data_IF_243337463618
#
_entry.id   IF_243337463618
#
_cell.length_a   1.000
_cell.length_b   1.000
_cell.length_c   1.000
_cell.angle_alpha   90.00
_cell.angle_beta   90.00
_cell.angle_gamma   90.00
#
_symmetry.space_group_name_H-M   'P 1'
#
loop_
_entity.id
_entity.type
_entity.pdbx_description
1 polymer ?
#
# COMPACT_ATOMS: atom_id res chain seq x y z
N UNK A 1 -9.84 -6.39 -16.83
CA UNK A 1 -10.18 -5.25 -18.34
C UNK A 1 -10.88 -5.76 -19.30
N UNK A 2 -10.24 -7.38 -20.09
CA UNK A 2 -11.40 -7.82 -20.78
C UNK A 2 -12.65 -7.87 -21.19
N UNK A 3 -13.27 -8.03 -19.81
CA UNK A 3 -15.28 -7.44 -19.77
C UNK A 3 -14.96 -6.19 -20.09
N UNK A 4 -14.87 -5.37 -19.40
CA UNK A 4 -14.90 -3.62 -20.12
C UNK A 4 -14.80 -3.45 -21.36
N UNK A 5 -13.55 -4.27 -22.03
CA UNK A 5 -13.20 -3.50 -23.73
C UNK A 5 -14.28 -4.56 -24.13
N UNK A 6 -14.76 -5.75 -23.88
CA UNK A 6 -16.55 -6.41 -24.74
C UNK A 6 -17.81 -5.24 -24.88
N UNK A 7 -17.53 -4.43 -23.66
CA UNK A 7 -19.07 -4.05 -23.17
C UNK A 7 -19.69 -2.89 -24.38
N UNK A 8 -18.99 -2.88 -25.66
CA UNK A 8 -19.31 -2.17 -26.48
C UNK A 8 -20.32 -3.10 -27.27
N UNK A 9 -20.09 -3.52 -27.77
CA UNK A 9 -20.91 -5.36 -28.23
C UNK A 9 -22.05 -5.99 -27.05
N UNK A 10 -21.93 -5.89 -25.93
CA UNK A 10 -22.92 -6.74 -24.98
C UNK A 10 -24.25 -6.10 -25.30
N UNK A 11 -25.44 -7.38 -25.05
CA UNK A 11 -26.18 -6.95 -25.10
C UNK A 11 -26.65 -6.08 -23.50
N UNK A 12 -27.99 -5.22 -24.08
CA UNK A 12 -28.14 -4.45 -22.51
C UNK A 12 -28.22 -5.32 -21.02
N UNK A 13 -28.30 -6.18 -21.23
CA UNK A 13 -28.38 -6.78 -19.80
C UNK A 13 -27.81 -7.21 -18.87
N UNK A 14 -26.53 -7.77 -20.13
CA UNK A 14 -24.71 -7.97 -19.69
C UNK A 14 -23.82 -6.85 -19.92
N UNK A 15 -24.53 -5.55 -19.60
CA UNK A 15 -23.87 -4.77 -19.48
C UNK A 15 -22.90 -4.70 -18.19
N UNK A 16 -21.78 -3.91 -17.88
CA UNK A 16 -21.36 -3.84 -16.78
C UNK A 16 -22.02 -2.45 -16.05
N UNK A 17 -22.57 -2.63 -14.94
CA UNK A 17 -23.00 -0.92 -14.69
C UNK A 17 -22.10 -0.14 -14.09
N UNK A 18 -21.55 -1.18 -12.91
CA UNK A 18 -20.60 -1.12 -12.02
C UNK A 18 -19.47 -2.20 -11.86
N UNK A 19 -18.31 -1.45 -11.38
CA UNK A 19 -17.11 -2.52 -11.42
C UNK A 19 -15.91 -2.03 -10.26
N UNK A 20 -15.87 -2.87 -9.37
CA UNK A 20 -14.62 -2.27 -8.50
C UNK A 20 -12.87 -2.29 -9.16
N UNK A 21 -12.86 -1.15 -8.81
CA UNK A 21 -11.22 -0.84 -8.70
C UNK A 21 -9.95 -0.35 -7.63
N UNK A 22 -8.77 -1.30 -7.51
CA UNK A 22 -8.20 -0.44 -6.79
C UNK A 22 -7.23 0.40 -6.91
N UNK A 23 -7.30 1.39 -6.22
CA UNK A 23 -6.57 3.08 -5.99
C UNK A 23 -5.41 2.36 -6.84
N UNK A 24 -4.52 1.62 -6.58
CA UNK A 24 -3.19 1.65 -7.87
C UNK A 24 -4.03 1.63 -9.44
N UNK A 25 -4.54 0.81 -9.59
CA UNK A 25 -5.30 0.79 -11.11
C UNK A 25 -6.52 1.68 -11.28
N UNK A 26 -6.43 2.98 -10.92
CA UNK A 26 -7.75 3.82 -10.57
C UNK A 26 -7.46 4.78 -11.97
N UNK A 27 -6.41 5.01 -11.89
CA UNK A 27 -5.43 5.65 -13.32
C UNK A 27 -5.78 5.35 -14.78
N UNK A 28 -6.36 3.57 -15.02
CA UNK A 28 -6.33 3.22 -15.68
C UNK A 28 -7.77 3.60 -16.71
N UNK A 29 -8.20 3.92 -15.69
CA UNK A 29 -9.82 4.23 -16.07
C UNK A 29 -10.32 5.55 -16.10
N UNK A 30 -10.19 6.52 -15.28
CA UNK A 30 -10.72 7.69 -14.79
C UNK A 30 -10.25 8.85 -16.16
N UNK A 31 -9.69 8.50 -16.84
CA UNK A 31 -9.36 9.09 -18.35
C UNK A 31 -9.92 8.69 -19.45
N UNK A 32 -11.06 7.90 -19.20
CA UNK A 32 -11.66 6.34 -20.15
C UNK A 32 -13.08 6.93 -20.24
N UNK A 33 -13.96 6.53 -21.12
CA UNK A 33 -14.89 6.09 -21.60
C UNK A 33 -15.72 4.96 -20.90
N UNK A 34 -15.32 4.30 -19.70
CA UNK A 34 -15.48 3.58 -19.10
C UNK A 34 -15.86 3.82 -18.08
N UNK A 35 -15.73 5.15 -17.35
CA UNK A 35 -16.44 5.62 -16.05
C UNK A 35 -17.15 7.24 -16.66
N UNK A 36 -18.38 7.11 -16.22
CA UNK A 36 -19.29 8.14 -16.39
C UNK A 36 -18.85 9.28 -15.15
N UNK A 37 -19.11 10.47 -15.27
CA UNK A 37 -19.15 11.66 -14.15
C UNK A 37 -20.01 11.39 -12.69
N UNK A 38 -19.62 11.29 -11.53
CA UNK A 38 -20.32 10.73 -10.67
C UNK A 38 -21.56 11.34 -10.39
N UNK A 39 -21.53 12.90 -11.22
CA UNK A 39 -22.62 13.45 -10.36
C UNK A 39 -24.18 13.36 -11.68
N UNK A 40 -23.52 12.82 -12.88
CA UNK A 40 -24.48 12.19 -13.95
C UNK A 40 -25.41 11.17 -13.22
N UNK A 41 -24.81 10.57 -12.15
CA UNK A 41 -25.69 9.89 -11.49
C UNK A 41 -26.82 10.10 -10.29
N UNK A 42 -26.59 11.43 -9.90
CA UNK A 42 -27.23 12.40 -9.05
C UNK A 42 -26.60 12.12 -7.53
N UNK A 43 -25.47 11.78 -7.82
CA UNK A 43 -24.52 11.84 -6.43
C UNK A 43 -24.04 13.12 -6.87
N UNK A 44 -24.34 13.98 -5.01
CA UNK A 44 -23.69 15.74 -5.23
C UNK A 44 -22.77 15.47 -3.82
N UNK A 45 -21.79 16.57 -4.35
CA UNK A 45 -21.23 17.17 -3.03
C UNK A 45 -21.50 17.26 -1.82
N UNK A 46 -22.42 17.14 -1.40
CA UNK A 46 -22.98 16.72 -0.31
C UNK A 46 -23.29 15.53 0.55
N UNK A 47 -22.96 14.59 -0.59
CA UNK A 47 -23.28 13.19 -0.10
C UNK A 47 -21.68 12.70 0.44
N UNK A 48 -20.69 12.99 -0.41
CA UNK A 48 -19.53 12.66 -0.20
C UNK A 48 -19.06 13.84 0.67
N UNK A 49 -19.56 14.79 1.37
CA UNK A 49 -18.93 15.69 2.58
C UNK A 49 -17.90 15.25 3.42
N UNK A 50 -18.22 13.77 3.80
CA UNK A 50 -17.84 13.03 4.79
C UNK A 50 -16.52 12.11 4.12
N UNK A 51 -16.64 12.08 2.87
CA UNK A 51 -15.12 10.94 2.51
C UNK A 51 -14.21 12.06 2.33
N UNK A 52 -13.17 11.01 2.30
CA UNK A 52 -11.31 11.94 2.73
C UNK A 52 -11.04 12.15 1.11
N UNK A 53 -10.93 13.54 1.32
CA UNK A 53 -9.96 14.20 0.09
C UNK A 53 -9.12 12.82 -0.77
N UNK A 54 -8.56 12.40 -0.36
CA UNK A 54 -7.30 11.32 -0.66
C UNK A 54 -7.96 10.43 -1.62
N UNK A 55 -9.60 9.68 -1.03
CA UNK A 55 -9.95 8.35 -2.06
C UNK A 55 -10.94 9.13 -3.50
N UNK A 56 -11.13 10.52 -3.24
CA UNK A 56 -12.03 11.61 -4.41
C UNK A 56 -10.87 11.97 -5.16
N UNK A 57 -9.26 12.02 -4.72
CA UNK A 57 -8.64 13.04 -5.75
C UNK A 57 -8.00 10.97 -6.76
N UNK A 58 -7.74 9.98 -6.28
CA UNK A 58 -7.83 8.68 -6.87
C UNK A 58 -8.72 8.58 -8.17
N UNK A 59 -9.80 9.18 -7.93
CA UNK A 59 -10.93 8.68 -8.96
C UNK A 59 -11.38 9.83 -9.39
N UNK A 60 -10.36 10.71 -9.34
CA UNK A 60 -10.77 12.55 -10.31
C UNK A 60 -10.14 11.96 -11.74
N UNK A 61 -10.60 12.61 -12.73
CA UNK A 61 -9.91 12.39 -14.05
C UNK A 61 -8.64 13.40 -14.06
N UNK A 62 -8.53 14.04 -15.38
CA UNK A 62 -7.36 15.14 -15.75
C UNK A 62 -7.68 16.38 -15.64
N UNK A 63 -9.03 16.13 -15.99
CA UNK A 63 -10.12 17.46 -16.12
C UNK A 63 -10.73 17.64 -14.56
N UNK A 64 -10.52 17.02 -13.51
CA UNK A 64 -11.05 17.50 -12.44
C UNK A 64 -12.45 17.03 -12.54
N UNK A 65 -13.06 15.93 -13.03
CA UNK A 65 -14.13 15.51 -12.72
C UNK A 65 -13.74 13.81 -11.94
N UNK A 66 -14.80 14.04 -11.15
CA UNK A 66 -14.89 12.42 -10.40
C UNK A 66 -15.84 11.46 -10.73
N UNK A 67 -15.05 10.42 -10.65
CA UNK A 67 -15.36 9.38 -11.53
C UNK A 67 -15.65 8.11 -11.05
N UNK A 68 -15.77 7.69 -9.78
CA UNK A 68 -16.25 7.13 -8.84
C UNK A 68 -16.10 7.86 -7.30
N UNK A 69 -16.60 6.66 -6.54
CA UNK A 69 -16.85 7.02 -5.03
C UNK A 69 -16.16 5.77 -4.09
N UNK A 70 -15.43 6.27 -3.15
CA UNK A 70 -14.61 5.20 -2.43
C UNK A 70 -15.79 4.69 -1.05
N UNK A 71 -15.57 3.49 -0.48
CA UNK A 71 -16.31 3.26 0.35
C UNK A 71 -15.33 2.99 1.90
N UNK A 72 -13.85 2.82 1.40
CA UNK A 72 -12.75 2.95 2.18
C UNK A 72 -11.95 4.03 2.34
N UNK A 73 -11.41 3.77 3.33
CA UNK A 73 -10.08 4.56 3.83
C UNK A 73 -9.12 3.18 4.46
N UNK A 74 -8.12 3.25 3.58
CA UNK A 74 -6.72 2.21 4.23
C UNK A 74 -5.64 3.05 4.08
N UNK A 75 -5.63 3.39 5.24
CA UNK A 75 -4.17 4.49 6.31
C UNK A 75 -3.09 3.24 6.34
N UNK A 76 -1.73 4.02 5.64
CA UNK A 76 -0.69 2.60 6.16
C UNK A 76 -0.99 2.37 7.65
N UNK A 77 -0.38 1.61 7.83
CA UNK A 77 0.05 1.36 9.73
C UNK A 77 1.04 0.57 10.14
N UNK A 78 1.68 0.46 10.94
CA UNK A 78 2.87 -0.55 11.76
C UNK A 78 2.07 -0.88 12.90
N UNK A 79 1.97 -2.68 12.56
CA UNK A 79 1.60 -3.17 13.92
C UNK A 79 2.49 -4.36 13.75
N UNK A 80 2.78 -4.95 15.20
CA UNK A 80 4.04 -5.50 15.66
C UNK A 80 3.08 -6.57 16.21
N UNK A 81 4.27 -7.96 16.71
CA UNK A 81 4.31 -8.80 17.30
C UNK A 81 4.31 -8.83 18.82
N UNK A 82 3.38 -8.16 19.93
CA UNK A 82 3.64 -7.98 21.07
C UNK A 82 4.87 -8.82 22.14
N UNK A 83 4.47 -10.15 21.60
CA UNK A 83 5.50 -11.17 22.69
C UNK A 83 7.34 -10.85 21.73
N UNK A 84 7.29 -10.82 20.78
CA UNK A 84 8.54 -10.14 20.64
C UNK A 84 8.94 -8.99 21.04
N UNK A 85 8.22 -7.78 20.96
CA UNK A 85 8.30 -6.59 21.21
C UNK A 85 8.94 -6.89 23.07
N UNK A 86 8.11 -7.69 23.92
CA UNK A 86 8.73 -7.57 25.23
C UNK A 86 9.75 -8.97 25.69
N UNK A 87 9.93 -9.73 24.55
CA UNK A 87 11.61 -10.50 24.71
C UNK A 87 12.73 -9.27 24.04
N UNK A 88 12.24 -8.47 23.24
CA UNK A 88 13.73 -8.27 22.62
C UNK A 88 13.70 -6.86 23.51
N UNK A 89 12.65 -5.59 22.90
CA UNK A 89 12.64 -4.25 23.65
C UNK A 89 12.59 -4.28 25.36
N UNK A 90 11.35 -5.64 25.76
CA UNK A 90 11.52 -5.13 27.15
C UNK A 90 10.44 -4.67 27.50
N UNK A 91 9.41 -4.12 26.49
CA UNK A 91 8.66 -3.49 26.49
C UNK A 91 7.46 -4.01 25.48
N UNK A 92 5.85 -4.17 25.79
CA UNK A 92 4.86 -3.96 24.60
C UNK A 92 3.95 -3.51 24.53
N UNK A 93 4.08 -1.86 24.96
CA UNK A 93 3.40 -0.89 25.17
C UNK A 93 3.82 0.39 23.94
N UNK A 94 2.54 -0.16 22.53
CA UNK A 94 2.25 0.91 21.66
C UNK A 94 3.60 2.74 21.50
N UNK A 95 3.10 2.81 22.95
CA UNK A 95 3.55 4.12 23.05
C UNK A 95 5.54 4.25 23.50
N UNK A 96 5.50 3.40 24.01
CA UNK A 96 7.21 3.11 24.11
C UNK A 96 7.54 2.02 22.55
N UNK A 97 6.57 1.05 22.16
CA UNK A 97 7.57 0.60 20.82
C UNK A 97 7.39 1.72 19.73
N UNK A 98 6.67 2.85 19.76
CA UNK A 98 7.09 4.06 18.58
C UNK A 98 8.33 4.26 18.88
N UNK A 99 9.25 4.52 19.89
CA UNK A 99 10.68 4.93 20.32
C UNK A 99 11.64 4.51 19.51
N UNK A 100 11.32 2.64 19.18
CA UNK A 100 12.00 1.86 18.27
C UNK A 100 12.13 1.86 16.71
N UNK A 101 10.70 2.15 16.23
CA UNK A 101 10.73 2.63 15.21
C UNK A 101 9.86 3.56 14.28
N UNK A 102 10.27 4.70 14.75
CA UNK A 102 9.94 6.25 14.73
C UNK A 102 10.64 6.59 13.55
N UNK A 103 11.57 5.96 13.00
CA UNK A 103 12.49 6.74 12.03
C UNK A 103 13.33 5.48 11.31
N UNK A 104 14.02 5.27 10.30
CA UNK A 104 14.62 4.43 9.64
C UNK A 104 15.90 3.69 10.03
N UNK A 105 16.51 4.46 11.28
CA UNK A 105 17.40 4.55 12.11
C UNK A 105 17.06 3.65 12.93
N UNK A 106 16.82 3.66 14.17
CA UNK A 106 15.73 3.59 14.72
C UNK A 106 15.01 1.73 14.04
N UNK A 107 14.67 2.13 13.70
CA UNK A 107 13.81 1.28 13.04
C UNK A 107 14.95 0.02 12.91
N UNK A 108 16.07 0.46 11.92
CA UNK A 108 16.99 -0.61 11.45
C UNK A 108 17.97 -1.25 12.76
N UNK A 109 18.32 -0.38 13.64
CA UNK A 109 18.97 -1.03 15.00
C UNK A 109 17.84 -1.72 15.88
N UNK A 110 16.54 -1.60 15.69
CA UNK A 110 15.67 -2.52 16.05
C UNK A 110 15.81 -3.27 14.89
N UNK A 111 15.86 -3.88 13.87
CA UNK A 111 15.91 -5.12 13.02
C UNK A 111 16.98 -5.71 13.50
N UNK A 112 18.41 -5.61 14.02
CA UNK A 112 19.23 -5.85 14.32
C UNK A 112 19.19 -6.73 15.38
N UNK A 113 18.32 -6.29 16.46
CA UNK A 113 18.30 -6.49 17.65
C UNK A 113 17.19 -7.78 17.63
N UNK A 114 16.38 -7.69 16.73
CA UNK A 114 15.09 -8.63 16.78
C UNK A 114 16.40 -9.95 15.89
N UNK A 115 16.73 -9.76 15.08
CA UNK A 115 17.67 -10.31 14.34
C UNK A 115 18.76 -11.37 14.99
N UNK A 116 18.94 -10.70 16.05
CA UNK A 116 20.06 -11.43 17.29
C UNK A 116 19.08 -12.42 18.51
N UNK A 117 17.82 -12.18 18.26
CA UNK A 117 16.78 -12.79 18.94
C UNK A 117 16.59 -13.76 18.36
N UNK A 118 16.55 -14.02 17.14
CA UNK A 118 16.22 -15.30 16.03
C UNK A 118 14.64 -14.60 15.27
N UNK A 119 14.43 -13.51 15.47
CA UNK A 119 13.03 -12.89 14.53
C UNK A 119 13.60 -12.12 13.83
N UNK A 120 12.49 -12.19 12.81
CA UNK A 120 12.65 -10.97 11.60
C UNK A 120 12.16 -9.94 12.16
N UNK A 121 12.70 -8.61 11.59
CA UNK A 121 11.99 -7.42 11.36
C UNK A 121 10.22 -6.94 10.34
N UNK A 122 10.61 -7.32 9.62
CA UNK A 122 9.55 -7.63 8.56
C UNK A 122 9.51 -9.09 7.83
N UNK A 123 8.03 -9.53 7.53
CA UNK A 123 8.09 -10.68 6.98
C UNK A 123 8.39 -10.53 5.00
N UNK A 124 8.52 -9.94 4.55
CA UNK A 124 8.86 -9.60 3.21
C UNK A 124 9.30 -7.71 3.22
N UNK A 125 9.75 -7.69 2.29
CA UNK A 125 10.80 -6.38 2.03
C UNK A 125 9.43 -5.54 0.86
N UNK A 126 8.60 -6.43 0.79
CA UNK A 126 7.69 -5.51 0.21
C UNK A 126 6.43 -4.73 1.46
N UNK A 127 6.75 -4.93 2.49
CA UNK A 127 5.88 -4.70 3.63
C UNK A 127 6.53 -3.26 3.39
N UNK A 128 7.93 -2.45 3.71
CA UNK A 128 7.91 -0.87 3.64
C UNK A 128 7.75 -0.40 2.53
N UNK A 129 7.87 -1.25 1.33
CA UNK A 129 7.62 -0.66 -0.15
C UNK A 129 6.52 0.36 0.02
N UNK A 130 5.04 0.75 0.58
CA UNK A 130 4.54 1.58 0.32
C UNK A 130 4.95 3.27 0.88
N UNK A 131 5.63 3.10 2.35
CA UNK A 131 6.29 3.77 3.05
C UNK A 131 6.78 4.54 1.82
N UNK A 132 7.88 3.87 0.93
CA UNK A 132 9.06 5.06 0.08
C UNK A 132 8.24 4.87 -1.53
N UNK A 133 6.95 4.50 -1.67
CA UNK A 133 6.63 4.64 -3.01
C UNK A 133 5.40 5.82 -2.77
N UNK A 134 4.70 6.01 -1.32
CA UNK A 134 4.13 7.00 -1.16
C UNK A 134 5.06 8.76 -1.21
N UNK A 135 5.73 8.36 -1.25
CA UNK A 135 7.20 9.88 -0.57
C UNK A 135 7.63 10.06 -1.74
N UNK A 136 7.42 9.73 -3.62
CA UNK A 136 8.23 9.80 -4.40
C UNK A 136 7.82 11.40 -5.38
N UNK A 137 8.80 11.78 -5.62
CA UNK A 137 8.72 13.28 -6.36
C UNK A 137 8.39 13.14 -7.67
N UNK A 138 8.89 12.31 -8.71
CA UNK A 138 8.89 11.95 -9.52
C UNK A 138 7.66 10.77 -10.30
N UNK A 139 6.90 10.87 -11.71
CA UNK A 139 6.17 10.05 -12.16
C UNK A 139 7.37 8.70 -12.83
N UNK A 140 6.89 7.76 -13.10
CA UNK A 140 7.41 6.52 -13.20
C UNK A 140 7.64 6.46 -14.90
N UNK A 141 6.56 7.75 -15.07
CA UNK A 141 7.78 7.91 -17.14
C UNK A 141 7.13 9.39 -17.12
N UNK A 142 8.32 9.98 -17.57
CA UNK A 142 8.33 11.14 -17.88
C UNK A 142 8.77 11.61 -19.12
N UNK A 143 7.88 11.99 -19.97
CA UNK A 143 8.38 12.81 -21.58
C UNK A 143 9.10 11.20 -22.67
N UNK A 144 8.11 10.50 -21.93
CA UNK A 144 8.44 8.89 -22.81
C UNK A 144 9.31 8.21 -22.52
N UNK A 145 10.22 9.00 -21.35
CA UNK A 145 11.01 8.51 -20.46
C UNK A 145 11.09 7.08 -19.30
N UNK A 146 11.63 6.37 -18.79
CA UNK A 146 11.31 5.71 -17.34
C UNK A 146 12.37 6.35 -16.33
N UNK A 147 11.52 6.87 -15.55
CA UNK A 147 12.05 7.06 -14.11
C UNK A 147 11.89 6.39 -12.52
N UNK A 148 13.12 6.52 -12.38
CA UNK A 148 13.36 5.68 -11.39
C UNK A 148 13.63 6.91 -10.09
N UNK A 149 12.36 6.94 -8.81
CA UNK A 149 12.94 7.81 -8.26
C UNK A 149 13.65 7.70 -7.04
N UNK A 150 14.81 8.46 -6.31
CA UNK A 150 15.63 8.29 -5.46
C UNK A 150 15.27 7.75 -3.84
N UNK A 151 13.71 7.81 -3.47
CA UNK A 151 13.16 7.07 -2.71
C UNK A 151 13.07 5.56 -2.81
N UNK A 152 12.43 5.23 -4.58
CA UNK A 152 12.70 3.89 -4.71
C UNK A 152 13.72 3.15 -4.80
N UNK A 153 15.50 3.96 -4.71
CA UNK A 153 16.24 3.09 -5.03
C UNK A 153 16.89 2.81 -4.09
N UNK A 154 16.33 3.98 -2.88
CA UNK A 154 16.32 3.66 -1.43
C UNK A 154 15.53 2.85 -1.17
N UNK A 155 14.71 2.55 -1.43
CA UNK A 155 13.69 1.14 -0.89
C UNK A 155 14.54 -0.15 -1.11
N UNK A 156 15.10 0.23 -2.67
CA UNK A 156 16.07 -1.35 -3.15
C UNK A 156 17.20 -1.59 -2.49
N UNK A 157 17.79 -0.28 -1.83
CA UNK A 157 19.29 -0.17 -0.80
C UNK A 157 18.75 -0.95 0.55
N UNK A 158 17.69 -0.53 1.14
CA UNK A 158 17.51 -0.55 2.40
C UNK A 158 17.08 -1.91 2.29
N UNK A 159 15.98 -2.81 1.37
CA UNK A 159 15.61 -4.01 1.36
C UNK A 159 17.23 -4.99 1.63
N UNK A 160 17.67 -4.41 0.16
CA UNK A 160 19.20 -5.58 0.17
C UNK A 160 19.71 -5.38 1.87
N UNK A 161 19.93 -4.69 2.30
CA UNK A 161 20.63 -4.51 3.61
C UNK A 161 20.14 -5.40 4.45
N UNK A 162 18.76 -5.02 4.64
CA UNK A 162 17.66 -6.25 5.16
C UNK A 162 17.80 -7.38 5.67
N UNK A 163 17.89 -8.00 3.78
CA UNK A 163 17.98 -9.21 3.75
C UNK A 163 19.44 -9.71 3.43
N UNK A 164 20.48 -8.79 3.41
CA UNK A 164 21.65 -9.57 3.61
C UNK A 164 22.38 -9.63 5.11
N UNK A 165 21.54 -9.03 5.76
CA UNK A 165 21.59 -9.28 7.72
C UNK A 165 20.84 -10.14 7.73
N UNK A 166 20.08 -10.60 7.13
CA UNK A 166 19.00 -11.82 7.57
C UNK A 166 17.73 -11.39 8.89
N UNK A 167 17.51 -10.00 8.24
CA UNK A 167 16.85 -8.96 8.93
C UNK A 167 15.22 -9.30 8.54
N UNK A 168 14.96 -9.30 7.48
CA UNK A 168 14.11 -9.46 6.71
C UNK A 168 13.43 -11.27 6.64
N UNK A 169 12.34 -11.32 6.30
CA UNK A 169 11.84 -12.13 5.30
C UNK A 169 12.00 -12.57 3.87
N UNK A 170 12.01 -12.78 3.06
CA UNK A 170 12.06 -13.23 1.74
C UNK A 170 10.55 -13.80 0.77
N UNK A 171 9.69 -13.84 1.85
CA UNK A 171 8.48 -14.73 1.50
C UNK A 171 7.80 -13.49 0.28
N UNK A 172 6.71 -14.06 -0.70
CA UNK A 172 6.15 -13.01 -1.11
C UNK A 172 4.77 -12.82 -0.66
N UNK A 173 4.54 -11.65 -0.55
CA UNK A 173 3.51 -11.10 -0.14
C UNK A 173 2.19 -11.30 -0.15
N UNK A 174 1.74 -11.62 0.88
CA UNK A 174 0.05 -12.62 0.66
C UNK A 174 0.14 -13.72 0.35
N UNK A 175 1.12 -14.45 0.63
CA UNK A 175 1.19 -15.87 0.17
C UNK A 175 1.37 -16.14 1.89
N UNK A 176 1.07 -17.45 1.88
CA UNK A 176 0.72 -18.88 2.98
C UNK A 176 1.95 -18.22 4.11
N UNK A 177 2.85 -18.40 3.43
CA UNK A 177 4.27 -18.63 4.65
C UNK A 177 4.54 -16.82 5.05
N UNK A 178 4.20 -15.94 4.29
CA UNK A 178 3.75 -14.55 4.56
C UNK A 178 3.18 -14.39 5.72
N UNK A 179 2.07 -14.91 5.71
CA UNK A 179 1.26 -14.64 6.77
C UNK A 179 1.17 -16.16 7.82
N UNK A 180 2.02 -16.45 7.92
CA UNK A 180 2.50 -17.37 9.01
C UNK A 180 3.35 -16.59 10.21
N UNK A 181 4.15 -15.61 9.17
CA UNK A 181 5.11 -14.66 10.17
C UNK A 181 4.86 -13.64 11.28
N UNK A 182 3.03 -14.10 10.75
CA UNK A 182 2.19 -13.26 11.83
C UNK A 182 1.45 -14.07 12.78
N UNK A 183 1.19 -14.90 12.57
CA UNK A 183 0.97 -16.36 13.64
C UNK A 183 1.97 -15.81 15.42
N UNK A 184 1.07 -16.38 16.49
CA UNK A 184 1.56 -16.20 17.77
C UNK A 184 3.21 -16.72 17.89
N UNK A 185 2.76 -17.84 17.01
CA UNK A 185 4.36 -18.80 17.00
C UNK A 185 5.41 -18.17 15.89
N UNK A 186 4.95 -17.49 15.15
CA UNK A 186 5.86 -16.30 13.88
C UNK A 186 6.84 -15.79 14.43
N UNK A 187 8.07 -15.56 13.95
CA UNK A 187 9.19 -15.41 14.28
C UNK A 187 9.73 -13.87 13.02
N UNK A 188 8.31 -13.37 13.30
CA UNK A 188 8.66 -12.26 12.75
C UNK A 188 8.00 -10.94 14.06
N UNK A 189 8.54 -9.61 14.08
CA UNK A 189 8.64 -8.78 14.87
C UNK A 189 7.18 -7.63 14.34
#
# INVERSE_FOLDING_TARGET
DAALLNQQDAPADDKIDIFLVEADNALKYVDTDYTAPVKDLGITDADLSKQYQYTKDIVTDSKGVLKGVSWQGCPGVLFYNREAAKDVLGTDDPDEVQNYVCDWDTFNDTAAKMQAKGYKMISSVNDTYRVYSNNVSSKWVEDGKVQVDDNIMKWVDDSKKLVDAKEAGTFDMWSDDWSKGFYPDGKVF
#
